data_IF_550479154531
#
_entry.id   IF_550479154531
#
_cell.length_a   1.000
_cell.length_b   1.000
_cell.length_c   1.000
_cell.angle_alpha   90.00
_cell.angle_beta   90.00
_cell.angle_gamma   90.00
#
_symmetry.space_group_name_H-M   'P 1'
#
loop_
_entity.id
_entity.type
_entity.pdbx_description
1 polymer ?
#
# COMPACT_ATOMS: atom_id res chain seq x y z
N UNK A 1 -17.45 17.99 -16.67
CA UNK A 1 -16.81 17.19 -15.41
C UNK A 1 -15.64 16.36 -15.62
N UNK A 2 -14.33 15.95 -15.88
CA UNK A 2 -13.29 15.02 -15.89
C UNK A 2 -13.73 14.05 -14.96
N UNK A 3 -13.86 12.57 -15.81
CA UNK A 3 -13.93 11.27 -15.51
C UNK A 3 -12.78 10.92 -14.60
N UNK A 4 -13.30 10.09 -13.41
CA UNK A 4 -12.29 9.76 -12.31
C UNK A 4 -11.94 8.02 -12.71
N UNK A 5 -10.98 7.85 -13.33
CA UNK A 5 -10.82 5.87 -13.37
C UNK A 5 -10.09 5.65 -12.12
N UNK A 6 -10.62 4.65 -11.28
CA UNK A 6 -9.87 4.18 -10.81
C UNK A 6 -9.62 2.31 -10.60
N UNK A 7 -8.32 1.95 -10.97
CA UNK A 7 -7.82 0.57 -10.86
C UNK A 7 -7.36 0.14 -9.75
N UNK A 8 -7.54 -1.31 -9.29
CA UNK A 8 -7.25 -1.15 -7.44
C UNK A 8 -8.56 -0.98 -6.88
N UNK A 9 -9.46 -0.75 -7.58
CA UNK A 9 -11.10 -0.09 -6.91
C UNK A 9 -11.50 -0.94 -5.64
N UNK A 10 -11.16 -2.60 -5.73
CA UNK A 10 -11.61 -3.51 -4.53
C UNK A 10 -10.35 -3.80 -4.01
N UNK A 11 -9.08 -3.10 -3.60
CA UNK A 11 -8.59 -3.26 -2.80
C UNK A 11 -8.93 -2.63 -1.49
N UNK A 12 -8.24 -2.30 -0.15
CA UNK A 12 -8.24 -1.61 0.88
C UNK A 12 -8.15 -0.27 0.75
N UNK A 13 -7.47 0.27 -0.35
CA UNK A 13 -7.25 1.65 -0.80
C UNK A 13 -8.98 2.03 -1.08
N UNK A 14 -8.71 1.32 -2.24
CA UNK A 14 -10.25 1.30 -3.19
C UNK A 14 -11.68 1.58 -2.23
N UNK A 15 -11.86 0.36 -1.43
CA UNK A 15 -12.46 0.32 -0.65
C UNK A 15 -12.99 2.09 0.06
N UNK A 16 -11.93 2.97 0.63
CA UNK A 16 -12.30 4.30 1.56
C UNK A 16 -12.20 5.07 0.21
N UNK A 17 -11.57 4.97 -0.93
CA UNK A 17 -11.71 6.06 -2.43
C UNK A 17 -12.95 6.12 -2.32
N UNK A 18 -13.24 5.18 -3.27
CA UNK A 18 -14.79 5.09 -3.67
C UNK A 18 -15.83 5.72 -3.21
N UNK A 19 -16.40 5.87 -2.06
CA UNK A 19 -17.23 6.66 -1.19
C UNK A 19 -16.92 8.40 -1.15
N UNK A 20 -15.46 8.58 -0.82
CA UNK A 20 -15.29 10.10 -1.44
C UNK A 20 -15.30 10.15 -3.27
N UNK A 21 -15.82 9.71 -3.81
CA UNK A 21 -15.88 10.22 -5.21
C UNK A 21 -17.51 10.07 -5.76
N UNK A 22 -18.23 11.14 -4.63
CA UNK A 22 -19.80 11.01 -5.07
C UNK A 22 -19.83 12.19 -5.98
N UNK A 23 -19.05 13.31 -5.77
CA UNK A 23 -19.58 14.35 -6.78
C UNK A 23 -18.45 14.07 -8.22
N UNK A 24 -17.99 12.73 -8.16
CA UNK A 24 -17.34 12.35 -9.77
C UNK A 24 -18.29 11.49 -10.32
N UNK A 25 -17.98 11.53 -11.52
CA UNK A 25 -18.10 10.53 -12.76
C UNK A 25 -16.63 9.36 -12.55
N UNK A 26 -16.92 8.38 -11.78
CA UNK A 26 -15.94 6.97 -12.37
C UNK A 26 -16.22 6.07 -12.70
N UNK A 27 -15.16 5.63 -13.11
CA UNK A 27 -15.20 4.13 -13.91
C UNK A 27 -14.19 3.40 -12.73
N UNK A 28 -14.74 2.43 -12.27
CA UNK A 28 -14.05 1.56 -11.09
C UNK A 28 -13.36 0.40 -11.66
N UNK A 29 -12.11 -0.07 -11.95
CA UNK A 29 -12.06 -1.45 -12.84
C UNK A 29 -12.02 -2.26 -11.43
N UNK A 30 -12.05 -3.82 -12.24
CA UNK A 30 -12.65 -5.01 -11.21
C UNK A 30 -12.10 -6.32 -12.43
N UNK A 31 -12.06 -7.38 -11.94
CA UNK A 31 -11.65 -8.68 -12.29
C UNK A 31 -13.40 -9.50 -12.20
N UNK A 32 -13.68 -9.05 -11.22
CA UNK A 32 -15.13 -9.49 -11.16
C UNK A 32 -16.29 -8.43 -11.40
N UNK A 33 -17.71 -9.11 -11.95
CA UNK A 33 -18.95 -7.87 -12.05
C UNK A 33 -19.05 -7.43 -10.64
N UNK A 34 -19.87 -6.28 -10.80
CA UNK A 34 -20.09 -5.58 -9.53
C UNK A 34 -21.56 -4.73 -10.24
N UNK A 35 -22.46 -4.37 -9.40
CA UNK A 35 -23.31 -3.84 -9.73
C UNK A 35 -22.60 -2.17 -9.73
N UNK A 36 -23.60 -1.27 -10.67
CA UNK A 36 -23.24 -0.07 -11.34
C UNK A 36 -23.97 0.84 -10.37
N UNK A 37 -23.51 1.77 -10.11
CA UNK A 37 -24.63 2.97 -9.12
C UNK A 37 -24.53 3.99 -9.76
N UNK A 38 -25.61 4.86 -9.01
CA UNK A 38 -25.52 6.71 -10.06
C UNK A 38 -24.37 7.31 -10.56
N UNK A 39 -23.28 7.39 -10.19
CA UNK A 39 -22.06 8.04 -10.63
C UNK A 39 -20.57 7.07 -10.72
N UNK A 40 -20.64 5.49 -10.44
CA UNK A 40 -19.89 4.65 -10.26
C UNK A 40 -20.72 3.77 -11.26
N UNK A 41 -19.19 3.10 -12.38
CA UNK A 41 -19.65 2.58 -14.10
C UNK A 41 -18.82 1.56 -13.34
N UNK A 42 -19.17 0.37 -13.45
CA UNK A 42 -17.94 -1.01 -13.02
C UNK A 42 -17.70 -1.31 -14.24
N UNK A 43 -16.40 -1.37 -14.31
CA UNK A 43 -15.51 -2.61 -15.87
C UNK A 43 -15.07 -3.24 -15.57
N UNK A 44 -15.97 -4.66 -15.97
CA UNK A 44 -14.81 -5.99 -15.28
C UNK A 44 -13.98 -6.06 -16.49
N UNK A 45 -12.49 -6.03 -16.08
CA UNK A 45 -11.48 -6.33 -16.94
C UNK A 45 -9.97 -6.77 -16.22
N UNK A 46 -9.83 -7.38 -16.81
CA UNK A 46 -7.99 -7.35 -16.41
C UNK A 46 -7.06 -6.58 -16.92
N UNK A 47 -6.58 -5.66 -16.21
CA UNK A 47 -5.16 -5.20 -16.72
C UNK A 47 -3.79 -5.31 -16.87
N UNK A 48 -3.97 -6.69 -17.01
CA UNK A 48 -3.05 -7.89 -17.26
C UNK A 48 -3.05 -8.05 -19.11
N UNK A 49 -3.84 -8.38 -19.50
CA UNK A 49 -4.22 -8.41 -20.75
C UNK A 49 -5.13 -7.42 -21.54
N UNK A 50 -5.69 -6.18 -20.83
CA UNK A 50 -6.57 -5.28 -21.23
C UNK A 50 -5.92 -3.80 -21.63
N UNK A 51 -6.59 -2.77 -21.96
CA UNK A 51 -6.16 -1.80 -22.25
C UNK A 51 -7.01 -0.97 -20.94
N UNK A 52 -6.77 0.59 -20.70
CA UNK A 52 -7.29 1.47 -19.96
C UNK A 52 -8.21 1.78 -20.77
N UNK A 53 -9.52 2.16 -19.96
CA UNK A 53 -11.14 2.72 -20.74
C UNK A 53 -10.62 4.28 -20.87
N UNK A 54 -10.16 5.16 -21.69
CA UNK A 54 -9.99 6.38 -21.79
C UNK A 54 -10.47 6.69 -22.63
N UNK A 55 -12.54 7.55 -22.75
CA UNK A 55 -13.28 7.62 -23.63
C UNK A 55 -13.05 8.97 -23.13
N UNK A 56 -13.04 10.02 -22.55
CA UNK A 56 -12.83 11.13 -22.01
C UNK A 56 -11.52 11.86 -21.54
N UNK A 57 -11.77 12.98 -21.27
CA UNK A 57 -10.82 13.82 -20.70
C UNK A 57 -10.67 13.22 -18.96
N UNK A 58 -9.57 12.68 -18.14
CA UNK A 58 -9.83 11.48 -17.08
C UNK A 58 -8.61 11.64 -16.41
N UNK A 59 -8.79 11.46 -15.43
CA UNK A 59 -7.32 11.18 -14.09
C UNK A 59 -7.74 9.74 -13.95
N UNK A 60 -6.32 9.23 -13.38
CA UNK A 60 -6.11 7.67 -13.18
C UNK A 60 -5.84 7.76 -11.74
N UNK A 61 -6.44 7.14 -10.85
CA UNK A 61 -6.28 6.65 -9.85
C UNK A 61 -5.68 5.32 -9.54
N UNK A 62 -4.72 5.08 -9.55
CA UNK A 62 -4.00 3.53 -9.65
C UNK A 62 -3.62 2.94 -7.98
N UNK A 63 -3.94 2.08 -7.90
CA UNK A 63 -3.82 1.37 -6.70
C UNK A 63 -3.76 -0.15 -6.90
N UNK A 64 -3.52 -0.88 -8.18
CA UNK A 64 -3.19 -1.68 -8.72
C UNK A 64 -1.94 -1.95 -8.51
N UNK A 65 -1.38 -3.53 -8.43
CA UNK A 65 0.18 -3.51 -8.84
C UNK A 65 1.03 -2.84 -9.60
N UNK A 66 2.44 -2.07 -9.46
CA UNK A 66 2.65 -0.64 -9.90
C UNK A 66 3.22 -1.29 -11.60
N UNK A 67 4.36 -2.82 -11.61
CA UNK A 67 4.28 -2.84 -12.48
C UNK A 67 3.69 -3.07 -13.79
N UNK A 68 2.96 -3.28 -13.65
CA UNK A 68 1.51 -3.27 -14.76
C UNK A 68 1.56 -1.56 -15.61
N UNK A 69 1.27 -0.61 -14.99
CA UNK A 69 1.26 0.55 -15.25
C UNK A 69 1.90 1.06 -16.46
N UNK A 70 3.15 0.91 -16.26
CA UNK A 70 3.66 1.43 -17.45
C UNK A 70 3.67 1.00 -18.92
N UNK A 71 3.59 -0.48 -18.97
CA UNK A 71 2.85 -1.51 -20.33
C UNK A 71 1.09 -0.70 -20.97
N UNK A 72 0.60 -0.17 -19.42
CA UNK A 72 -0.98 0.09 -19.75
C UNK A 72 -0.99 1.33 -20.69
N UNK A 73 0.22 2.41 -20.29
CA UNK A 73 0.30 3.66 -20.47
C UNK A 73 1.20 3.84 -22.13
N UNK A 74 2.31 2.46 -21.92
CA UNK A 74 3.06 2.43 -23.41
C UNK A 74 1.65 2.56 -24.80
N UNK A 75 0.77 1.28 -23.97
CA UNK A 75 -0.41 1.11 -25.22
C UNK A 75 -1.21 2.46 -25.39
N UNK A 76 -1.29 3.21 -24.59
CA UNK A 76 -1.74 4.59 -24.99
C UNK A 76 -1.50 5.71 -25.99
N UNK A 77 -2.50 5.76 -27.05
CA UNK A 77 -2.01 6.28 -28.43
C UNK A 77 -1.27 7.91 -27.58
N UNK A 78 -0.57 8.71 -28.76
CA UNK A 78 0.61 9.66 -28.33
C UNK A 78 -0.13 10.70 -27.59
N UNK A 79 -1.39 10.82 -28.26
CA UNK A 79 -2.32 12.10 -27.98
C UNK A 79 -3.73 11.37 -27.42
N UNK A 80 -3.36 11.41 -25.96
CA UNK A 80 -4.12 10.86 -25.10
C UNK A 80 -4.90 11.31 -24.27
N UNK A 81 -6.64 10.95 -23.74
CA UNK A 81 -7.26 12.33 -23.23
C UNK A 81 -6.95 11.58 -21.79
N UNK A 82 -6.00 10.90 -20.85
CA UNK A 82 -5.54 10.95 -19.88
C UNK A 82 -4.82 12.45 -19.71
N UNK A 83 -5.29 12.75 -18.87
CA UNK A 83 -4.79 14.27 -18.44
C UNK A 83 -3.96 13.86 -17.35
N UNK A 84 -3.92 13.30 -16.04
CA UNK A 84 -3.33 12.64 -14.62
C UNK A 84 -3.07 11.09 -14.32
N UNK A 85 -1.76 11.01 -13.72
CA UNK A 85 -1.84 9.49 -13.33
C UNK A 85 -1.77 10.29 -11.95
N UNK A 86 -2.36 9.54 -10.47
CA UNK A 86 -1.79 9.52 -9.39
C UNK A 86 -1.68 7.92 -9.48
N UNK A 87 -0.03 7.04 -8.84
CA UNK A 87 -0.20 5.78 -8.51
C UNK A 87 0.59 5.94 -7.42
N UNK A 88 0.14 4.51 -6.46
CA UNK A 88 0.53 3.93 -5.39
C UNK A 88 1.58 3.21 -5.78
N UNK A 89 2.79 3.29 -5.41
CA UNK A 89 4.19 2.46 -4.99
C UNK A 89 4.34 2.25 -3.86
N UNK A 90 5.59 1.95 -3.22
CA UNK A 90 6.08 1.37 -1.94
C UNK A 90 7.22 1.90 -1.47
N UNK A 91 7.13 2.28 0.13
CA UNK A 91 8.41 2.18 0.56
C UNK A 91 9.27 0.71 0.37
N UNK A 92 8.45 -0.41 0.43
CA UNK A 92 9.49 -1.65 0.17
C UNK A 92 10.51 -1.26 -1.35
N UNK A 93 10.44 0.00 -2.08
CA UNK A 93 11.59 -0.08 -2.72
C UNK A 93 12.76 0.66 -2.36
N UNK A 94 13.12 1.43 -1.06
CA UNK A 94 13.87 1.50 -0.41
C UNK A 94 14.50 0.13 0.41
N UNK A 95 13.42 -0.32 1.05
CA UNK A 95 13.74 -1.66 2.45
C UNK A 95 13.97 -2.77 2.02
N UNK A 96 13.58 -2.70 0.70
CA UNK A 96 14.14 -4.65 0.12
C UNK A 96 15.28 -4.71 -1.31
N UNK A 97 15.89 -2.91 -1.13
CA UNK A 97 16.93 -3.20 -2.18
C UNK A 97 17.83 -3.65 -1.70
N UNK A 98 18.36 -3.78 -0.70
CA UNK A 98 19.66 -4.11 0.05
C UNK A 98 19.22 -5.54 1.01
N UNK A 99 18.22 -6.24 0.19
CA UNK A 99 17.82 -7.61 0.89
C UNK A 99 18.65 -8.34 0.74
N UNK A 100 19.12 -9.39 1.61
CA UNK A 100 19.53 -10.76 1.08
C UNK A 100 18.66 -11.49 0.68
N UNK A 101 17.19 -11.19 0.86
CA UNK A 101 16.58 -12.30 0.38
C UNK A 101 16.23 -12.00 -1.34
N UNK A 102 16.24 -12.59 -2.37
CA UNK A 102 15.99 -12.54 -3.76
C UNK A 102 14.78 -11.95 -4.07
N UNK A 103 13.77 -13.28 -3.31
CA UNK A 103 12.40 -12.31 -3.69
C UNK A 103 11.84 -10.64 -3.16
N UNK A 104 13.24 -10.49 -2.30
CA UNK A 104 12.48 -9.17 -1.96
C UNK A 104 12.49 -8.34 -2.36
N UNK A 105 14.28 -8.88 -2.99
CA UNK A 105 14.99 -7.71 -4.26
C UNK A 105 14.21 -7.62 -5.18
N UNK A 106 14.28 -8.43 -6.12
CA UNK A 106 12.97 -8.21 -6.97
C UNK A 106 11.82 -7.69 -6.94
N UNK A 107 11.48 -7.25 -5.94
CA UNK A 107 10.35 -6.85 -5.63
C UNK A 107 10.44 -5.18 -5.28
N UNK A 108 11.63 -4.89 -4.38
CA UNK A 108 12.46 -3.60 -5.00
C UNK A 108 12.48 -2.97 -6.29
N UNK A 109 13.28 -3.75 -6.94
CA UNK A 109 13.80 -3.60 -8.13
C UNK A 109 12.52 -3.18 -9.07
N UNK A 110 11.45 -4.49 -9.30
CA UNK A 110 10.27 -4.18 -9.65
C UNK A 110 9.78 -2.96 -9.44
N UNK A 111 9.59 -2.21 -8.22
CA UNK A 111 8.71 -0.84 -7.92
C UNK A 111 9.69 -0.12 -8.65
N UNK A 112 11.14 0.06 -8.19
CA UNK A 112 12.18 1.08 -9.20
C UNK A 112 11.99 1.52 -10.42
N UNK A 113 12.20 0.27 -11.22
CA UNK A 113 11.71 0.14 -12.76
C UNK A 113 10.42 0.74 -13.10
N UNK A 114 9.43 0.39 -11.98
CA UNK A 114 8.56 0.60 -12.29
C UNK A 114 8.10 1.74 -12.47
N UNK A 115 8.64 2.51 -11.62
CA UNK A 115 8.28 4.34 -11.06
C UNK A 115 9.11 4.78 -12.61
N UNK A 116 10.15 4.38 -12.62
CA UNK A 116 11.22 4.80 -13.68
C UNK A 116 10.67 4.79 -15.41
N UNK A 117 9.93 3.85 -15.73
CA UNK A 117 9.69 3.74 -16.60
C UNK A 117 7.67 4.46 -17.08
N UNK A 118 6.89 5.13 -15.61
CA UNK A 118 5.77 5.33 -15.72
C UNK A 118 5.64 6.69 -15.82
N UNK A 119 7.43 7.47 -15.14
CA UNK A 119 7.77 8.61 -15.46
C UNK A 119 8.39 9.14 -16.69
N UNK A 120 8.96 7.97 -17.54
CA UNK A 120 9.27 8.16 -18.68
C UNK A 120 7.94 8.03 -20.00
N UNK A 121 7.03 7.10 -19.36
CA UNK A 121 5.55 7.14 -20.66
C UNK A 121 4.85 8.79 -20.42
N UNK A 122 4.54 8.93 -18.96
CA UNK A 122 3.48 10.20 -18.78
C UNK A 122 4.64 11.40 -18.84
N UNK A 123 5.86 11.52 -19.23
CA UNK A 123 6.81 12.91 -19.96
C UNK A 123 6.59 12.90 -21.55
N UNK A 124 6.40 11.49 -21.60
CA UNK A 124 6.25 11.25 -23.80
C UNK A 124 4.79 11.57 -24.21
N UNK A 125 4.22 11.45 -22.78
CA UNK A 125 2.52 11.97 -23.53
C UNK A 125 2.02 13.15 -22.88
N UNK A 126 3.03 13.72 -22.41
CA UNK A 126 2.47 14.97 -21.54
C UNK A 126 1.41 14.99 -20.42
N UNK A 127 1.50 13.25 -20.04
CA UNK A 127 0.50 13.21 -18.63
C UNK A 127 1.11 13.91 -17.43
N UNK A 128 0.18 14.44 -16.79
CA UNK A 128 0.21 14.72 -15.37
C UNK A 128 0.65 14.09 -14.25
N UNK A 129 1.86 13.82 -13.42
CA UNK A 129 2.11 12.18 -12.80
C UNK A 129 1.99 12.60 -11.06
N UNK A 130 1.63 11.75 -10.50
CA UNK A 130 2.33 11.97 -8.90
C UNK A 130 2.25 10.36 -8.73
N UNK A 131 3.55 10.08 -7.49
CA UNK A 131 3.62 8.75 -7.22
C UNK A 131 3.52 9.05 -5.81
N UNK A 132 2.87 7.96 -4.84
CA UNK A 132 2.38 7.84 -3.97
C UNK A 132 3.29 6.47 -3.16
N UNK A 133 4.05 7.03 -2.33
CA UNK A 133 4.97 5.58 -1.63
C UNK A 133 4.24 5.08 0.00
N UNK A 134 3.60 4.93 0.56
CA UNK A 134 2.85 4.54 1.83
C UNK A 134 3.77 3.47 2.36
N UNK A 135 4.04 3.62 3.71
CA UNK A 135 4.41 2.65 4.37
C UNK A 135 3.83 1.38 4.65
N UNK A 136 3.43 0.62 5.73
CA UNK A 136 2.57 -0.55 6.08
C UNK A 136 1.15 0.28 6.10
N UNK A 137 0.95 -0.39 4.80
CA UNK A 137 -0.91 0.38 4.73
C UNK A 137 -1.95 -1.07 5.45
N UNK A 138 -2.97 -0.67 6.24
CA UNK A 138 -3.63 -1.22 6.92
C UNK A 138 -5.44 -0.57 6.79
N UNK A 139 -6.18 -1.23 8.11
CA UNK A 139 -7.57 -1.04 7.22
C UNK A 139 -8.58 -1.65 7.47
N UNK A 140 -9.78 -2.29 6.45
CA UNK A 140 -10.65 -2.69 6.26
C UNK A 140 -10.53 -4.11 6.24
N UNK A 141 -9.70 -5.20 7.05
CA UNK A 141 -9.27 -6.53 7.26
C UNK A 141 -8.99 -6.70 5.86
N UNK A 142 -8.07 -6.28 4.81
CA UNK A 142 -7.31 -6.47 3.59
C UNK A 142 -6.15 -6.97 3.64
N UNK A 143 -5.26 -6.05 4.58
CA UNK A 143 -3.94 -6.23 4.91
C UNK A 143 -3.53 -7.77 5.25
N UNK A 144 -2.37 -8.38 4.59
CA UNK A 144 -1.69 -9.34 5.49
C UNK A 144 -0.88 -9.17 6.45
N UNK A 145 -0.56 -7.87 7.23
CA UNK A 145 0.21 -8.00 8.44
C UNK A 145 -0.83 -7.54 9.52
N UNK A 146 -0.94 -6.46 9.66
CA UNK A 146 -1.86 -5.83 10.82
C UNK A 146 -3.40 -7.15 10.88
N UNK A 147 -4.09 -7.20 10.24
CA UNK A 147 -4.80 -8.17 9.81
C UNK A 147 -4.32 -9.71 10.26
N UNK A 148 -3.50 -10.03 9.79
CA UNK A 148 -2.74 -11.19 10.25
C UNK A 148 -2.43 -11.33 11.74
N UNK A 149 -1.94 -9.71 12.51
CA UNK A 149 -1.61 -10.17 13.93
C UNK A 149 -2.74 -10.30 14.74
N UNK A 150 -4.25 -9.09 14.20
CA UNK A 150 -5.35 -9.23 14.84
C UNK A 150 -5.58 -10.83 15.02
N UNK A 151 -5.92 -11.37 13.55
CA UNK A 151 -6.29 -12.75 14.04
C UNK A 151 -5.60 -14.13 14.73
N UNK A 152 -4.42 -13.27 14.74
CA UNK A 152 -3.83 -14.53 15.49
C UNK A 152 -4.06 -14.49 17.26
N UNK A 153 -4.30 -12.86 17.60
CA UNK A 153 -4.09 -12.56 18.59
C UNK A 153 -6.11 -13.33 19.42
N UNK A 154 -6.65 -13.07 18.22
CA UNK A 154 -8.31 -13.61 18.32
C UNK A 154 -8.19 -14.58 18.55
N UNK A 155 -7.26 -15.57 18.21
CA UNK A 155 -7.55 -17.30 17.81
C UNK A 155 -6.92 -17.39 19.10
N UNK A 156 -5.74 -17.13 19.42
CA UNK A 156 -4.57 -17.41 20.10
C UNK A 156 -4.44 -17.10 21.79
N UNK A 157 -4.31 -15.75 21.96
CA UNK A 157 -4.75 -14.96 22.46
C UNK A 157 -3.66 -14.58 23.40
N UNK A 158 -2.38 -14.69 22.31
CA UNK A 158 -0.97 -14.14 23.04
C UNK A 158 -0.04 -14.05 21.27
N UNK A 159 0.87 -13.38 21.46
CA UNK A 159 1.42 -13.29 20.06
C UNK A 159 3.19 -13.16 20.18
N UNK A 160 3.57 -14.16 19.21
CA UNK A 160 4.91 -14.70 19.32
C UNK A 160 5.67 -13.45 18.32
N UNK A 161 6.70 -12.83 19.40
CA UNK A 161 7.68 -11.60 18.14
C UNK A 161 9.73 -12.46 18.86
N UNK A 162 9.71 -12.32 17.55
CA UNK A 162 11.58 -12.77 17.66
C UNK A 162 12.56 -11.68 18.23
N UNK A 163 13.26 -11.65 19.06
CA UNK A 163 14.27 -11.11 19.90
C UNK A 163 13.26 -9.70 20.47
N UNK A 164 13.64 -8.83 20.17
CA UNK A 164 13.04 -7.59 21.38
C UNK A 164 11.72 -6.99 20.46
N UNK A 165 11.99 -6.98 19.19
CA UNK A 165 10.86 -6.04 18.53
C UNK A 165 11.14 -4.54 18.48
N UNK A 166 11.96 -4.22 18.90
CA UNK A 166 12.70 -2.68 18.76
C UNK A 166 12.49 -1.90 17.72
N UNK A 167 12.39 -2.70 16.61
CA UNK A 167 12.32 -1.95 14.93
C UNK A 167 10.94 -0.93 14.70
N UNK A 168 11.50 0.28 14.30
CA UNK A 168 10.29 1.15 14.00
C UNK A 168 9.29 1.10 13.05
N UNK A 169 8.44 1.50 13.42
CA UNK A 169 6.98 1.13 12.07
C UNK A 169 6.33 2.60 12.31
N UNK A 170 5.65 2.90 10.92
CA UNK A 170 4.56 3.76 10.74
C UNK A 170 3.29 3.19 10.27
N UNK A 171 2.79 2.95 10.57
CA UNK A 171 1.37 2.33 10.33
C UNK A 171 0.55 3.20 9.60
N UNK A 172 -0.26 2.87 8.11
CA UNK A 172 -0.71 4.26 7.77
C UNK A 172 -2.09 3.81 7.50
N UNK A 173 -3.33 4.16 7.75
CA UNK A 173 -4.45 3.90 7.23
C UNK A 173 -4.98 3.97 5.95
N UNK A 174 -5.75 3.21 5.04
CA UNK A 174 -6.01 3.35 3.94
C UNK A 174 -6.59 4.44 3.70
N UNK A 175 -7.84 4.50 4.58
CA UNK A 175 -8.94 5.77 4.35
C UNK A 175 -7.78 7.36 4.37
N UNK A 176 -6.09 7.37 4.98
CA UNK A 176 -5.77 8.52 4.94
C UNK A 176 -5.25 8.80 3.80
N UNK A 177 -4.67 7.12 3.24
CA UNK A 177 -4.34 7.22 1.68
C UNK A 177 -5.27 7.55 0.89
N UNK A 178 -6.21 7.15 0.56
CA UNK A 178 -7.73 7.99 -0.28
C UNK A 178 -7.69 9.23 0.17
N UNK A 179 -7.82 9.91 1.21
CA UNK A 179 -7.82 11.32 1.19
C UNK A 179 -6.70 12.01 0.78
N UNK A 180 -5.54 11.54 0.74
CA UNK A 180 -4.12 12.11 0.17
C UNK A 180 -4.14 11.71 -1.09
N UNK A 181 -4.44 10.85 -1.47
CA UNK A 181 -5.29 10.64 -3.70
C UNK A 181 -5.85 11.73 -3.84
N UNK A 182 -7.03 12.52 -3.42
CA UNK A 182 -7.75 13.43 -3.53
C UNK A 182 -7.46 14.81 -3.56
N UNK A 183 -6.82 14.60 -2.52
CA UNK A 183 -5.98 16.00 -2.25
C UNK A 183 -4.81 16.42 -2.76
N UNK A 184 -4.04 15.31 -3.53
CA UNK A 184 -2.55 15.18 -4.28
C UNK A 184 -3.43 15.47 -6.17
N UNK A 185 -4.83 15.25 -6.34
CA UNK A 185 -5.51 15.31 -7.29
C UNK A 185 -6.32 17.10 -7.40
N UNK A 186 -6.19 17.36 -6.24
CA UNK A 186 -6.79 18.65 -6.40
C UNK A 186 -5.59 19.89 -6.39
N UNK A 187 -4.32 19.62 -5.47
CA UNK A 187 -2.89 20.27 -5.92
C UNK A 187 -1.89 19.98 -7.11
N UNK A 188 -1.57 21.30 -7.50
CA UNK A 188 -0.84 21.47 -8.82
C UNK A 188 0.21 21.57 -8.32
N UNK A 189 0.46 21.60 -7.30
CA UNK A 189 2.15 21.65 -6.23
C UNK A 189 2.58 20.15 -6.44
N UNK A 190 1.55 18.74 -6.59
CA UNK A 190 2.11 17.28 -6.55
C UNK A 190 2.55 17.31 -7.78
N UNK A 191 2.14 17.94 -8.82
CA UNK A 191 2.71 17.50 -10.44
C UNK A 191 4.13 17.06 -10.23
N UNK A 192 4.38 16.03 -11.48
CA UNK A 192 6.10 15.42 -11.20
C UNK A 192 6.67 15.08 -10.02
N UNK A 193 5.97 14.89 -8.76
CA UNK A 193 6.58 14.94 -7.40
C UNK A 193 5.99 12.96 -6.73
N UNK A 194 7.20 13.17 -5.96
CA UNK A 194 7.05 11.26 -5.53
C UNK A 194 6.89 12.02 -4.01
N UNK A 195 6.19 11.25 -3.12
CA UNK A 195 5.71 11.34 -1.19
C UNK A 195 6.05 10.23 -1.18
N UNK A 196 6.67 10.14 0.33
CA UNK A 196 6.41 9.07 1.26
C UNK A 196 5.31 9.21 2.09
N UNK A 197 4.43 8.53 2.36
CA UNK A 197 3.01 8.29 2.84
C UNK A 197 3.46 7.45 4.05
N UNK A 198 3.41 8.11 5.18
CA UNK A 198 3.70 7.61 6.19
C UNK A 198 2.27 8.05 7.48
N UNK A 199 2.39 6.42 8.55
CA UNK A 199 1.12 6.98 9.63
C UNK A 199 1.42 8.01 10.34
N UNK A 200 0.61 8.81 11.16
CA UNK A 200 0.50 9.51 12.09
C UNK A 200 1.33 9.22 13.54
N UNK A 201 1.94 8.12 13.52
CA UNK A 201 2.67 7.35 14.60
C UNK A 201 4.07 6.75 14.11
N UNK A 202 4.69 6.84 15.09
CA UNK A 202 6.24 5.98 15.17
C UNK A 202 5.77 5.21 15.80
N UNK A 203 5.61 3.97 16.03
CA UNK A 203 5.75 2.50 16.96
C UNK A 203 6.69 1.98 16.65
N UNK A 204 7.49 1.07 18.01
CA UNK A 204 8.32 -0.06 17.69
C UNK A 204 6.90 -1.40 17.34
N UNK A 205 7.74 -2.33 16.65
CA UNK A 205 7.15 -3.78 16.57
C UNK A 205 6.60 -4.12 17.65
N UNK A 206 6.62 -4.32 18.98
CA UNK A 206 6.69 -4.78 20.11
C UNK A 206 5.32 -3.54 20.67
N UNK A 207 5.71 -2.07 20.12
CA UNK A 207 4.28 -1.76 21.06
C UNK A 207 3.42 -1.30 19.69
N UNK A 208 3.62 -1.35 18.74
CA UNK A 208 2.31 -1.78 17.79
C UNK A 208 1.57 -3.18 18.09
N UNK A 209 2.35 -4.41 18.08
CA UNK A 209 1.43 -5.44 18.51
C UNK A 209 0.26 -5.29 20.16
N UNK A 210 1.27 -4.14 20.75
CA UNK A 210 0.58 -3.99 22.60
C UNK A 210 -0.48 -3.12 21.83
N UNK A 211 -0.65 -2.19 20.80
CA UNK A 211 -1.60 -1.35 20.22
C UNK A 211 -2.66 -1.87 20.10
N UNK A 212 -2.05 -3.41 18.98
CA UNK A 212 -3.28 -4.01 18.49
C UNK A 212 -3.99 -5.02 19.50
N UNK A 213 -3.46 -5.72 20.58
CA UNK A 213 -4.16 -5.94 21.87
C UNK A 213 -5.19 -5.32 22.19
N UNK A 214 -4.65 -3.87 22.54
CA UNK A 214 -5.62 -2.80 23.06
C UNK A 214 -6.79 -2.22 22.39
N UNK A 215 -6.47 -2.50 21.10
CA UNK A 215 -7.46 -2.19 20.24
C UNK A 215 -8.69 -3.17 20.19
N UNK A 216 -8.32 -4.45 19.94
CA UNK A 216 -9.01 -5.52 20.33
C UNK A 216 -9.41 -5.75 21.57
N UNK A 217 -9.41 -5.04 22.45
CA UNK A 217 -9.70 -4.92 24.07
C UNK A 217 -9.50 -6.12 24.57
N UNK A 218 -8.13 -6.77 24.56
CA UNK A 218 -7.37 -7.94 25.27
C UNK A 218 -6.22 -6.83 26.00
N UNK A 219 -5.89 -8.16 27.16
CA UNK A 219 -4.29 -8.04 27.65
C UNK A 219 -3.47 -8.14 26.93
N UNK A 220 -2.37 -7.54 26.93
CA UNK A 220 -1.36 -7.53 26.28
C UNK A 220 -0.66 -9.20 26.43
N UNK A 221 -0.35 -10.23 25.56
CA UNK A 221 0.41 -11.49 26.24
C UNK A 221 1.19 -11.69 24.71
N UNK A 222 2.57 -11.33 24.92
CA UNK A 222 3.68 -11.18 23.62
C UNK A 222 4.59 -12.14 24.50
N UNK A 223 5.17 -13.32 23.58
CA UNK A 223 6.19 -14.24 24.11
C UNK A 223 6.93 -13.67 22.95
N UNK A 224 8.55 -13.30 23.55
CA UNK A 224 9.94 -12.81 22.80
C UNK A 224 10.67 -14.06 22.99
N UNK A 225 10.95 -14.56 21.60
CA UNK A 225 11.45 -15.89 21.53
C UNK A 225 12.98 -15.20 20.74
N UNK A 226 13.90 -15.95 21.64
CA UNK A 226 14.91 -15.40 21.43
C UNK A 226 15.94 -16.12 19.80
N UNK A 227 16.36 -14.67 19.12
CA UNK A 227 16.74 -14.66 17.75
C UNK A 227 17.56 -16.44 17.24
N UNK A 228 18.47 -16.85 18.38
CA UNK A 228 18.97 -17.97 17.84
C UNK A 228 18.42 -19.20 17.78
N UNK A 229 17.32 -19.30 18.83
CA UNK A 229 16.61 -20.57 18.85
C UNK A 229 15.65 -20.21 17.58
N UNK A 230 14.94 -19.11 17.12
CA UNK A 230 14.20 -19.16 16.06
C UNK A 230 14.58 -19.90 14.95
N UNK A 231 16.22 -18.88 14.84
CA UNK A 231 17.24 -19.37 13.53
C UNK A 231 17.56 -21.31 13.77
N UNK A 232 17.37 -22.00 14.76
CA UNK A 232 17.61 -23.16 14.81
C UNK A 232 15.97 -23.95 14.45
N UNK A 233 15.53 -23.51 14.73
CA UNK A 233 13.48 -23.56 14.78
C UNK A 233 13.15 -23.58 13.25
N UNK A 234 13.72 -22.83 12.27
CA UNK A 234 13.33 -22.21 11.07
C UNK A 234 14.37 -23.78 10.83
N UNK A 235 15.43 -23.86 10.56
CA UNK A 235 16.46 -24.50 9.57
C UNK A 235 15.50 -26.43 9.92
N UNK A 236 14.90 -26.32 11.31
CA UNK A 236 14.72 -27.82 11.03
C UNK A 236 12.82 -27.63 10.74
N UNK A 237 12.39 -26.45 10.18
CA UNK A 237 10.88 -26.55 10.02
C UNK A 237 10.80 -26.26 8.36
N UNK A 238 11.47 -25.57 7.87
CA UNK A 238 11.69 -25.34 6.16
C UNK A 238 12.44 -26.52 5.33
N UNK A 239 12.38 -27.75 6.72
CA UNK A 239 12.43 -29.06 5.35
C UNK A 239 10.94 -29.35 5.16
N UNK A 240 9.95 -28.76 5.88
CA UNK A 240 8.55 -28.92 5.45
C UNK A 240 8.25 -28.16 4.11
N UNK A 241 7.61 -28.36 3.11
CA UNK A 241 7.02 -27.70 2.01
C UNK A 241 6.17 -26.54 2.68
N UNK A 242 5.42 -26.85 3.67
CA UNK A 242 4.67 -25.92 3.75
C UNK A 242 4.83 -25.06 4.64
N UNK A 243 6.44 -24.67 5.33
CA UNK A 243 6.67 -23.53 5.88
C UNK A 243 7.81 -22.79 5.68
N UNK A 244 7.88 -23.23 3.88
CA UNK A 244 9.61 -22.95 2.99
C UNK A 244 9.36 -21.54 2.82
N UNK A 245 8.51 -20.48 2.78
CA UNK A 245 8.26 -19.23 3.07
C UNK A 245 8.75 -18.77 4.48
N UNK A 246 8.69 -18.89 5.19
CA UNK A 246 9.50 -18.48 6.65
C UNK A 246 10.99 -18.03 6.29
N UNK A 247 11.17 -16.93 6.08
CA UNK A 247 12.80 -16.51 5.97
C UNK A 247 13.32 -16.10 7.42
N UNK A 248 14.82 -16.45 7.60
CA UNK A 248 15.32 -15.37 8.38
C UNK A 248 16.19 -14.21 8.49
N UNK A 249 15.30 -13.48 7.34
CA UNK A 249 14.89 -12.41 6.66
C UNK A 249 13.91 -11.44 8.05
N UNK A 250 13.23 -12.06 8.15
CA UNK A 250 12.09 -11.70 8.98
C UNK A 250 12.83 -11.36 10.29
N UNK A 251 13.50 -12.46 11.11
CA UNK A 251 14.14 -11.80 12.20
C UNK A 251 14.76 -10.64 12.00
N UNK A 252 15.43 -10.39 10.75
CA UNK A 252 16.37 -8.88 11.04
C UNK A 252 15.51 -7.56 10.81
N UNK A 253 14.08 -7.71 9.76
CA UNK A 253 13.30 -6.89 9.39
C UNK A 253 12.42 -6.35 11.05
N UNK A 254 11.94 -6.94 12.12
CA UNK A 254 11.45 -7.36 13.23
C UNK A 254 11.91 -6.14 13.67
N UNK A 255 13.38 -5.70 13.48
CA UNK A 255 14.52 -5.15 14.77
C UNK A 255 14.98 -4.27 14.12
N UNK A 256 14.23 -3.64 12.70
CA UNK A 256 14.95 -3.02 11.88
C UNK A 256 14.46 -2.24 11.85
N UNK A 257 14.69 -0.41 11.61
CA UNK A 257 13.67 0.28 11.75
C UNK A 257 13.05 1.21 10.04
N UNK A 258 12.01 0.87 9.79
CA UNK A 258 11.57 1.22 8.80
C UNK A 258 10.48 2.23 8.90
N UNK A 259 11.09 3.67 9.22
CA UNK A 259 10.87 4.73 8.97
C UNK A 259 10.69 5.83 7.97
N UNK A 260 9.89 6.41 7.31
CA UNK A 260 10.74 7.66 6.12
C UNK A 260 10.09 8.92 6.57
N UNK A 261 10.59 9.94 6.37
CA UNK A 261 9.88 11.30 6.44
C UNK A 261 8.48 11.57 5.30
N UNK A 262 7.23 12.45 5.77
CA UNK A 262 6.69 12.78 5.26
C UNK A 262 6.57 14.19 4.86
N UNK A 263 7.35 14.72 5.67
CA UNK A 263 7.68 16.89 5.79
C UNK A 263 6.99 16.90 3.82
N UNK A 264 7.49 16.89 2.90
CA UNK A 264 7.02 17.21 1.58
C UNK A 264 5.54 16.95 1.46
N UNK A 265 5.03 16.02 2.07
CA UNK A 265 3.44 15.43 1.80
C UNK A 265 2.82 16.91 2.45
N UNK A 266 2.83 16.81 3.77
CA UNK A 266 2.07 17.81 4.74
C UNK A 266 2.23 19.08 4.33
N UNK A 267 3.87 19.56 3.63
CA UNK A 267 3.53 21.07 3.16
C UNK A 267 2.87 21.03 2.02
N UNK A 268 2.77 19.92 0.70
CA UNK A 268 2.24 20.21 -0.68
C UNK A 268 0.88 20.29 -0.60
N UNK A 269 0.66 19.51 0.18
CA UNK A 269 -0.95 19.17 -0.16
C UNK A 269 -1.43 18.89 1.28
N UNK A 270 -1.28 18.94 2.27
CA UNK A 270 -1.51 19.51 3.90
C UNK A 270 -1.87 17.61 4.31
N UNK A 271 -0.88 16.52 3.87
CA UNK A 271 -1.23 15.29 4.59
C UNK A 271 -1.23 15.25 5.88
N UNK A 272 -2.50 14.68 6.65
CA UNK A 272 -2.48 14.71 8.05
C UNK A 272 -2.96 12.95 8.27
N UNK A 273 -2.22 12.09 8.49
CA UNK A 273 -2.15 11.06 9.07
C UNK A 273 -2.68 10.74 10.30
N UNK A 274 -3.96 9.93 10.99
CA UNK A 274 -4.54 9.48 11.92
C UNK A 274 -3.28 9.00 12.83
N UNK A 275 -3.47 9.03 14.09
CA UNK A 275 -2.25 8.07 14.52
C UNK A 275 -2.69 6.65 14.76
N UNK A 276 -2.00 5.96 14.67
CA UNK A 276 -2.75 3.87 14.78
C UNK A 276 -3.17 3.86 15.89
N UNK A 277 -3.38 4.72 17.23
CA UNK A 277 -4.05 4.28 18.74
C UNK A 277 -5.28 4.98 18.24
N UNK A 278 -6.06 5.71 17.07
CA UNK A 278 -6.83 6.61 17.66
C UNK A 278 -7.96 5.58 16.46
N UNK A 279 -7.89 4.85 15.83
CA UNK A 279 -9.31 3.66 15.10
C UNK A 279 -9.52 2.98 15.87
N UNK A 280 -10.92 2.20 15.26
CA UNK A 280 -11.41 0.93 16.24
C UNK A 280 -10.64 -0.21 15.04
N UNK A 281 -10.33 -0.96 14.95
CA UNK A 281 -9.91 -2.30 14.21
C UNK A 281 -11.34 -2.80 14.06
N UNK A 282 -11.94 -3.33 12.61
CA UNK A 282 -13.12 -4.09 12.11
C UNK A 282 -13.01 -4.96 12.05
N UNK A 283 -12.59 -5.89 12.63
CA UNK A 283 -12.30 -7.49 11.84
C UNK A 283 -13.12 -8.36 12.83
#
# INVERSE_FOLDING_TARGET
>A
MSTIIVAGATNQIGHFLLPRLQDYKVIAISRQSRPNTDNISWLQTDLTTENLPIKAPSQLFYSAPLPLLPSLLANLPQKTLLTRVIAFSSTSRFTKENSTNHKEKTVASQLIQAETALIKECQQRNIAWTILRPTLVYGCGLDKNITFIANFINKFGFFPIIGRGTGLRQPVHADDLAKACIQVALSTKTISKTYNLTGGQTLSYRDMITAIFELLGKKPRIISIPSPLFTTMIRCITWLPKYSHISTTMVTRINQDLCFDCTSAQHDFNYQPRKFTDIKLCY
#
